data_IF_354758118610
#
_entry.id   IF_354758118610
#
_cell.length_a   1.000
_cell.length_b   1.000
_cell.length_c   1.000
_cell.angle_alpha   90.00
_cell.angle_beta   90.00
_cell.angle_gamma   90.00
#
_symmetry.space_group_name_H-M   'P 1'
#
loop_
_entity.id
_entity.type
_entity.pdbx_description
1 polymer ?
#
# COMPACT_ATOMS: atom_id res chain seq x y z
N UNK A 1 3.45 17.32 -13.31
CA UNK A 1 3.40 16.75 -14.79
C UNK A 1 2.60 15.86 -15.29
N UNK A 2 1.56 15.82 -16.11
CA UNK A 2 0.97 14.95 -16.20
C UNK A 2 1.32 14.44 -17.85
N UNK A 3 1.87 15.06 -18.68
CA UNK A 3 2.09 14.31 -19.94
C UNK A 3 3.29 13.50 -19.38
N UNK A 4 4.46 13.26 -18.60
CA UNK A 4 5.75 12.48 -18.21
C UNK A 4 4.57 11.30 -18.05
N UNK A 5 3.92 11.80 -16.37
CA UNK A 5 3.11 10.08 -16.12
C UNK A 5 2.31 9.81 -17.41
N UNK A 6 1.88 10.17 -18.13
CA UNK A 6 0.96 9.68 -19.60
C UNK A 6 2.39 8.45 -20.45
N UNK A 7 3.43 9.27 -20.54
CA UNK A 7 4.72 8.74 -21.08
C UNK A 7 5.03 7.49 -20.88
N UNK A 8 4.54 7.23 -19.09
CA UNK A 8 5.13 6.31 -18.80
C UNK A 8 4.00 5.52 -18.53
N UNK A 9 2.88 5.71 -19.05
CA UNK A 9 1.46 4.63 -18.27
C UNK A 9 1.33 4.59 -17.01
N UNK A 10 1.54 5.65 -16.43
CA UNK A 10 1.26 5.77 -14.93
C UNK A 10 0.37 7.23 -14.76
N UNK A 11 -0.29 7.96 -15.59
CA UNK A 11 -1.36 8.65 -15.21
C UNK A 11 -2.82 8.25 -14.60
N UNK A 12 -3.15 7.93 -13.35
CA UNK A 12 -4.67 7.73 -13.03
C UNK A 12 -4.74 9.01 -12.06
N UNK A 13 -6.40 9.64 -12.47
CA UNK A 13 -6.52 10.89 -12.20
C UNK A 13 -7.10 10.66 -10.66
N UNK A 14 -7.94 9.57 -10.03
CA UNK A 14 -7.84 9.09 -8.99
C UNK A 14 -6.93 8.86 -7.91
N UNK A 15 -5.49 8.81 -8.50
CA UNK A 15 -4.48 8.43 -7.08
C UNK A 15 -4.17 10.09 -6.68
N UNK A 16 -4.10 9.93 -5.44
CA UNK A 16 -3.33 11.05 -4.21
C UNK A 16 -1.65 11.10 -4.56
N UNK A 17 -1.12 12.22 -4.52
CA UNK A 17 0.28 12.96 -4.80
C UNK A 17 0.86 11.67 -4.42
N UNK A 18 1.32 11.16 -3.49
CA UNK A 18 2.00 10.00 -2.94
C UNK A 18 1.89 8.78 -3.62
N UNK A 19 0.85 8.35 -4.13
CA UNK A 19 0.62 7.07 -4.78
C UNK A 19 1.03 7.54 -6.24
N UNK A 20 0.66 8.78 -6.79
CA UNK A 20 0.81 9.29 -8.33
C UNK A 20 2.01 8.92 -8.39
N UNK A 21 3.27 9.39 -7.10
CA UNK A 21 4.82 9.32 -7.28
C UNK A 21 5.23 7.97 -7.29
N UNK A 22 4.57 7.59 -6.34
CA UNK A 22 4.89 5.84 -6.30
C UNK A 22 4.63 4.81 -7.26
N UNK A 23 3.89 5.59 -8.37
CA UNK A 23 3.22 4.84 -9.67
C UNK A 23 4.33 4.75 -10.24
N UNK A 24 4.65 6.01 -10.15
CA UNK A 24 5.93 6.74 -11.56
C UNK A 24 7.25 5.90 -11.32
N UNK A 25 7.46 5.96 -10.14
CA UNK A 25 8.64 5.27 -9.24
C UNK A 25 8.62 3.62 -10.04
N UNK A 26 7.92 3.33 -9.60
CA UNK A 26 7.61 1.69 -9.73
C UNK A 26 7.69 1.37 -11.40
N UNK A 27 6.98 2.36 -12.36
CA UNK A 27 7.28 2.31 -13.71
C UNK A 27 8.86 3.06 -14.22
N UNK A 28 9.50 3.43 -13.89
CA UNK A 28 10.96 3.78 -13.64
C UNK A 28 11.87 2.56 -13.56
N UNK A 29 11.44 1.86 -12.30
CA UNK A 29 11.43 0.46 -11.71
C UNK A 29 11.54 -0.51 -13.03
N UNK A 30 10.79 -0.85 -12.99
CA UNK A 30 10.18 -1.76 -14.63
C UNK A 30 11.09 -1.41 -15.64
N UNK A 31 11.12 -0.29 -16.03
CA UNK A 31 12.47 0.09 -17.25
C UNK A 31 13.63 -0.41 -17.08
N UNK A 32 13.90 0.32 -16.27
CA UNK A 32 15.61 0.02 -15.48
C UNK A 32 15.96 -1.36 -15.47
N UNK A 33 14.75 -2.22 -15.50
CA UNK A 33 15.30 -3.71 -15.42
C UNK A 33 14.42 -4.44 -16.73
N UNK A 34 14.22 -3.79 -17.87
CA UNK A 34 13.87 -4.52 -19.11
C UNK A 34 12.71 -5.09 -19.47
N UNK A 35 11.45 -4.90 -18.13
CA UNK A 35 10.69 -5.63 -17.69
C UNK A 35 9.54 -4.66 -18.68
N UNK A 36 8.64 -6.00 -18.89
CA UNK A 36 7.42 -5.76 -20.10
C UNK A 36 6.77 -5.09 -19.11
N UNK A 37 5.82 -4.41 -20.19
CA UNK A 37 4.67 -3.67 -19.05
C UNK A 37 3.68 -4.30 -19.28
N UNK A 38 2.96 -4.42 -17.85
CA UNK A 38 1.57 -5.24 -17.48
C UNK A 38 0.18 -4.40 -18.05
N UNK A 39 -1.09 -4.70 -17.98
CA UNK A 39 -2.28 -4.87 -17.85
C UNK A 39 -3.30 -4.38 -16.45
N UNK A 40 -4.08 -3.77 -16.36
CA UNK A 40 -4.58 -3.36 -15.22
C UNK A 40 -6.27 -3.65 -16.16
N UNK A 41 -7.12 -4.72 -14.93
CA UNK A 41 -8.53 -4.35 -15.62
C UNK A 41 -8.88 -3.86 -14.65
N UNK A 42 -10.33 -2.96 -15.21
CA UNK A 42 -10.93 -1.77 -14.07
C UNK A 42 -11.96 -2.72 -13.92
N UNK A 43 -12.04 -3.17 -12.58
CA UNK A 43 -12.96 -4.05 -11.51
C UNK A 43 -14.94 -3.75 -11.70
N UNK A 44 -14.95 -2.47 -11.75
CA UNK A 44 -16.15 -1.94 -12.56
C UNK A 44 -16.62 -2.47 -13.88
N UNK A 45 -15.73 -2.32 -14.68
CA UNK A 45 -15.54 -2.85 -15.96
C UNK A 45 -14.93 -3.66 -16.97
N UNK A 46 -14.46 -4.47 -16.31
CA UNK A 46 -13.69 -5.58 -16.98
C UNK A 46 -12.96 -5.40 -18.54
N UNK A 47 -13.86 -5.21 -18.98
CA UNK A 47 -13.73 -4.86 -20.42
C UNK A 47 -12.77 -4.19 -20.70
N UNK A 48 -12.66 -2.69 -19.64
CA UNK A 48 -11.75 -1.96 -20.19
C UNK A 48 -10.32 -2.40 -19.58
N UNK A 49 -9.53 -3.32 -20.10
CA UNK A 49 -7.86 -3.24 -19.92
C UNK A 49 -7.25 -1.88 -20.33
N UNK A 50 -6.46 -1.98 -19.96
CA UNK A 50 -5.32 -0.43 -19.72
C UNK A 50 -3.91 -1.23 -19.80
N UNK A 51 -2.95 -1.02 -20.35
CA UNK A 51 -1.59 -0.57 -19.68
C UNK A 51 -1.52 0.36 -19.40
N UNK A 52 -0.69 -0.43 -18.13
CA UNK A 52 -0.14 0.69 -16.72
C UNK A 52 1.08 0.31 -16.16
N UNK A 53 2.05 1.23 -16.55
CA UNK A 53 3.75 1.50 -15.89
C UNK A 53 4.18 0.69 -14.86
N UNK A 54 3.03 0.76 -14.11
CA UNK A 54 3.38 0.01 -12.58
C UNK A 54 2.94 -1.43 -12.67
N UNK A 55 2.80 -2.03 -13.33
CA UNK A 55 2.76 -3.20 -13.53
C UNK A 55 3.90 -4.18 -14.75
N UNK A 56 4.16 -5.49 -14.80
CA UNK A 56 4.29 -6.11 -15.45
C UNK A 56 3.93 -7.18 -16.20
N UNK A 57 3.94 -7.34 -16.98
CA UNK A 57 3.17 -8.43 -17.93
C UNK A 57 3.29 -9.81 -17.24
N UNK A 58 2.19 -10.69 -17.54
CA UNK A 58 1.78 -11.82 -17.19
C UNK A 58 3.15 -12.77 -17.10
N UNK A 59 3.38 -12.75 -18.33
CA UNK A 59 5.10 -13.67 -18.43
C UNK A 59 6.33 -13.73 -17.94
N UNK A 60 6.31 -12.02 -17.42
CA UNK A 60 7.30 -11.61 -16.59
C UNK A 60 6.94 -12.17 -14.91
N UNK A 61 5.88 -11.59 -14.94
CA UNK A 61 5.27 -12.46 -13.32
C UNK A 61 5.39 -13.73 -13.31
N UNK A 62 5.18 -14.82 -14.12
CA UNK A 62 5.65 -15.83 -14.09
C UNK A 62 6.78 -16.37 -13.65
N UNK A 63 7.62 -15.91 -13.60
CA UNK A 63 9.19 -15.87 -13.87
C UNK A 63 9.76 -15.80 -12.37
N UNK A 64 8.70 -14.48 -11.85
CA UNK A 64 9.55 -14.07 -10.59
C UNK A 64 10.05 -12.61 -10.63
N UNK A 65 9.75 -12.18 -11.95
CA UNK A 65 10.41 -10.82 -12.18
C UNK A 65 10.32 -9.75 -10.94
N UNK A 66 8.87 -9.80 -10.22
CA UNK A 66 8.64 -8.53 -9.07
C UNK A 66 9.15 -8.62 -8.34
N UNK A 67 9.87 -9.77 -7.89
CA UNK A 67 10.96 -10.32 -7.18
C UNK A 67 12.76 -9.68 -7.25
N UNK A 68 13.16 -8.76 -5.98
CA UNK A 68 14.43 -8.51 -6.57
C UNK A 68 15.23 -9.52 -6.49
N UNK A 69 15.15 -10.59 -6.14
CA UNK A 69 16.32 -11.86 -6.47
C UNK A 69 15.18 -12.66 -7.06
N UNK A 70 15.93 -14.00 -7.13
CA UNK A 70 15.66 -15.23 -7.76
C UNK A 70 14.98 -15.83 -6.04
N UNK A 71 16.29 -15.83 -5.24
CA UNK A 71 16.04 -16.32 -3.87
C UNK A 71 15.01 -15.89 -3.20
N UNK A 72 14.51 -14.50 -3.56
CA UNK A 72 13.05 -14.05 -2.78
C UNK A 72 11.75 -14.70 -3.48
N UNK A 73 11.99 -14.69 -5.20
CA UNK A 73 10.69 -15.41 -5.56
C UNK A 73 10.53 -17.15 -4.93
N UNK A 74 11.46 -17.29 -4.56
CA UNK A 74 11.56 -18.79 -4.17
C UNK A 74 10.22 -19.24 -3.10
N UNK A 75 10.82 -17.94 -2.03
CA UNK A 75 10.79 -17.86 -0.84
C UNK A 75 9.03 -17.50 -1.11
N UNK A 76 8.44 -16.44 -2.20
CA UNK A 76 7.27 -15.94 -2.41
C UNK A 76 6.60 -16.94 -2.91
N UNK A 77 7.08 -17.91 -3.94
CA UNK A 77 6.74 -19.60 -4.01
C UNK A 77 6.41 -20.63 -2.99
N UNK A 78 7.04 -21.08 -2.11
CA UNK A 78 6.91 -21.37 -0.70
C UNK A 78 5.87 -20.63 0.12
N UNK A 79 5.88 -19.68 0.28
CA UNK A 79 4.81 -18.87 0.95
C UNK A 79 3.29 -19.35 0.21
N UNK A 80 3.55 -19.22 -0.93
CA UNK A 80 2.08 -19.16 -1.43
C UNK A 80 1.66 -20.51 -1.29
N UNK A 81 2.37 -21.80 -1.95
CA UNK A 81 1.79 -23.24 -1.33
C UNK A 81 1.65 -23.58 -0.17
N UNK A 82 2.32 -23.15 1.07
CA UNK A 82 1.96 -23.42 2.55
C UNK A 82 1.41 -21.98 2.79
N UNK A 83 0.27 -21.48 2.12
CA UNK A 83 -0.03 -20.68 2.79
C UNK A 83 -1.05 -21.19 3.22
N UNK A 84 -1.74 -20.62 4.47
CA UNK A 84 -3.20 -20.53 5.82
C UNK A 84 -3.92 -21.34 5.00
N UNK A 85 -4.77 -21.90 5.62
CA UNK A 85 -6.59 -22.25 5.31
C UNK A 85 -6.65 -20.80 5.36
N UNK A 86 -7.48 -20.09 4.02
CA UNK A 86 -7.81 -18.96 3.81
C UNK A 86 -7.38 -17.76 3.56
N UNK A 87 -6.17 -18.25 3.39
CA UNK A 87 -5.27 -16.68 3.22
C UNK A 87 -5.73 -16.30 2.11
N UNK A 88 -5.51 -14.76 1.96
CA UNK A 88 -5.73 -14.06 0.93
C UNK A 88 -4.91 -13.36 0.11
N UNK A 89 -4.14 -14.71 -0.64
CA UNK A 89 -3.70 -13.96 -1.69
C UNK A 89 -3.94 -13.75 -2.93
N UNK A 90 -3.85 -12.83 -3.39
CA UNK A 90 -4.18 -12.16 -4.79
C UNK A 90 -3.24 -12.36 -5.81
N UNK A 91 -2.47 -13.64 -6.22
CA UNK A 91 -1.88 -14.07 -6.76
C UNK A 91 -1.18 -13.30 -7.86
N UNK A 92 -2.26 -12.96 -9.00
CA UNK A 92 -1.71 -11.75 -9.65
C UNK A 92 -1.16 -10.47 -9.38
N UNK A 93 -1.98 -9.96 -8.06
CA UNK A 93 -1.25 -8.63 -7.91
C UNK A 93 0.02 -8.89 -7.14
N UNK A 94 0.49 -10.08 -6.52
CA UNK A 94 1.65 -10.45 -6.43
C UNK A 94 2.70 -10.51 -7.09
N UNK A 95 2.46 -11.08 -8.35
CA UNK A 95 3.00 -11.37 -9.07
C UNK A 95 3.88 -10.39 -10.25
N UNK A 96 2.32 -9.13 -10.18
CA UNK A 96 2.40 -8.30 -11.20
C UNK A 96 2.19 -7.04 -10.97
N UNK A 97 1.53 -6.89 -9.86
CA UNK A 97 1.66 -4.86 -9.68
C UNK A 97 2.82 -4.87 -8.75
N UNK A 98 3.27 -3.78 -9.21
CA UNK A 98 4.92 -3.78 -8.77
C UNK A 98 4.81 -2.00 -7.79
N UNK A 99 3.20 -1.74 -7.49
CA UNK A 99 3.31 -0.79 -6.61
C UNK A 99 2.43 -1.38 -5.11
N UNK A 100 2.50 -2.76 -5.19
CA UNK A 100 1.99 -3.46 -4.21
C UNK A 100 2.26 -3.51 -3.01
N UNK A 101 2.08 -3.40 -1.77
CA UNK A 101 2.64 -3.31 0.00
C UNK A 101 3.32 -5.33 -0.04
N UNK A 102 2.74 -6.14 -0.63
CA UNK A 102 2.52 -7.69 -0.48
C UNK A 102 3.46 -7.82 -0.95
N UNK A 103 4.55 -7.52 -2.80
CA UNK A 103 5.03 -7.88 -2.80
C UNK A 103 6.48 -7.18 -2.04
N UNK A 104 6.48 -5.68 -2.14
CA UNK A 104 7.05 -4.82 -1.31
C UNK A 104 7.20 -5.92 0.23
N UNK A 105 6.31 -6.61 1.23
CA UNK A 105 6.89 -7.59 2.35
C UNK A 105 7.88 -8.26 1.81
N UNK A 106 7.90 -9.25 0.73
CA UNK A 106 8.91 -9.98 0.17
C UNK A 106 9.86 -9.98 -0.28
N UNK A 107 9.80 -8.62 -0.92
CA UNK A 107 11.36 -8.01 -0.95
C UNK A 107 12.15 -7.42 0.19
N UNK A 108 11.27 -7.16 1.28
CA UNK A 108 12.24 -6.31 2.74
C UNK A 108 12.24 -7.70 3.36
N UNK A 109 11.77 -9.13 3.55
CA UNK A 109 11.58 -9.76 4.74
C UNK A 109 11.98 -11.40 4.00
N UNK A 110 12.09 -11.37 2.32
CA UNK A 110 12.64 -12.71 1.98
C UNK A 110 13.60 -13.24 2.39
N UNK A 111 14.60 -12.12 2.30
CA UNK A 111 16.39 -12.47 2.84
C UNK A 111 16.21 -13.00 4.10
N UNK A 112 15.31 -12.23 4.94
CA UNK A 112 15.30 -12.31 6.52
C UNK A 112 14.80 -13.80 6.86
N UNK A 113 14.12 -14.05 6.00
CA UNK A 113 13.11 -15.47 6.35
C UNK A 113 14.20 -16.32 5.83
N UNK A 114 14.78 -16.43 5.05
CA UNK A 114 15.60 -17.72 4.71
C UNK A 114 17.04 -17.63 5.81
N UNK A 115 17.43 -16.67 6.43
CA UNK A 115 18.30 -16.66 7.16
C UNK A 115 17.67 -15.90 8.52
N UNK A 116 17.82 -16.64 9.74
CA UNK A 116 17.46 -16.44 11.29
C UNK A 116 18.24 -15.26 11.96
N UNK A 117 20.05 -15.62 11.84
CA UNK A 117 20.84 -14.66 12.18
C UNK A 117 20.44 -13.26 11.54
N UNK A 118 20.56 -13.28 10.41
CA UNK A 118 20.45 -11.83 9.75
C UNK A 118 19.21 -11.52 10.04
N UNK A 119 18.03 -11.89 9.70
CA UNK A 119 16.76 -11.57 10.74
C UNK A 119 16.73 -11.11 12.13
N UNK A 120 17.67 -11.66 12.95
CA UNK A 120 17.92 -11.43 14.21
C UNK A 120 18.60 -10.01 14.46
N UNK A 121 20.01 -9.97 13.57
CA UNK A 121 20.46 -8.56 13.51
C UNK A 121 19.83 -7.42 12.78
N UNK A 122 18.99 -7.67 11.78
CA UNK A 122 18.14 -6.65 11.66
C UNK A 122 17.03 -6.10 12.20
N UNK A 123 16.54 -7.08 13.01
CA UNK A 123 15.31 -6.72 14.39
C UNK A 123 16.15 -6.16 16.04
N UNK A 124 17.58 -7.10 15.89
CA UNK A 124 18.11 -5.89 17.18
C UNK A 124 18.64 -4.19 16.40
N UNK A 125 18.58 -3.56 15.16
CA UNK A 125 18.37 -2.52 14.74
C UNK A 125 17.07 -1.94 14.41
N UNK A 126 16.20 -2.47 14.07
CA UNK A 126 15.01 -2.43 13.83
C UNK A 126 14.01 -2.10 14.92
N UNK A 127 13.79 -2.84 16.13
CA UNK A 127 13.89 -2.93 17.48
C UNK A 127 14.49 -3.39 18.54
N UNK A 128 15.54 -2.19 18.73
CA UNK A 128 16.70 -2.67 19.95
C UNK A 128 15.86 -3.00 21.28
N UNK A 129 16.35 -4.26 21.65
CA UNK A 129 15.90 -4.75 22.98
C UNK A 129 14.45 -5.39 23.35
N UNK A 130 13.91 -5.86 21.89
CA UNK A 130 12.70 -6.69 21.84
C UNK A 130 12.72 -8.00 21.78
N UNK A 131 13.90 -8.50 20.66
CA UNK A 131 14.24 -9.78 20.67
C UNK A 131 15.93 -9.98 20.64
N UNK A 132 16.17 -10.96 21.24
CA UNK A 132 17.17 -11.59 20.89
C UNK A 132 17.80 -12.42 20.13
N UNK A 133 16.49 -13.22 19.58
CA UNK A 133 16.61 -14.46 18.43
C UNK A 133 15.30 -14.14 17.01
N UNK A 134 15.20 -14.05 16.23
CA UNK A 134 14.31 -14.67 15.79
C UNK A 134 14.10 -16.13 15.08
N UNK A 135 13.06 -16.74 15.43
CA UNK A 135 12.86 -17.95 15.03
C UNK A 135 11.98 -18.65 13.63
N UNK A 136 11.50 -17.10 13.28
CA UNK A 136 10.50 -17.34 12.57
C UNK A 136 10.09 -16.33 11.54
N UNK A 137 9.57 -16.27 10.52
CA UNK A 137 8.73 -15.28 9.69
C UNK A 137 8.21 -15.66 8.83
N UNK A 138 6.31 -14.93 8.97
CA UNK A 138 5.28 -15.62 8.51
C UNK A 138 4.92 -14.84 7.70
N UNK A 139 4.14 -15.33 6.04
CA UNK A 139 4.35 -13.89 5.72
C UNK A 139 2.18 -13.98 5.28
N UNK A 140 1.67 -12.98 5.33
CA UNK A 140 0.12 -12.91 5.37
C UNK A 140 -0.44 -14.23 6.33
N UNK A 141 -0.02 -13.48 7.48
CA UNK A 141 -0.63 -14.48 8.81
C UNK A 141 -1.89 -14.12 9.24
N UNK A 142 -2.36 -15.33 9.45
CA UNK A 142 -4.23 -15.04 10.60
C UNK A 142 -4.01 -16.60 11.12
N UNK A 143 -3.45 -16.84 11.94
CA UNK A 143 -3.67 -17.99 12.62
C UNK A 143 -5.50 -18.26 13.04
N UNK A 144 -5.60 -19.43 12.79
CA UNK A 144 -7.24 -19.77 12.37
C UNK A 144 -7.92 -18.51 11.80
N UNK A 145 -7.84 -18.00 10.42
CA UNK A 145 -8.35 -17.59 9.43
C UNK A 145 -10.16 -17.61 9.17
N UNK A 146 -10.97 -16.61 9.74
CA UNK A 146 -12.11 -17.10 10.30
C UNK A 146 -12.51 -18.04 11.46
N UNK A 147 -11.93 -18.35 12.19
CA UNK A 147 -11.81 -19.39 13.72
C UNK A 147 -12.62 -18.23 15.01
N UNK A 148 -13.47 -18.32 15.52
CA UNK A 148 -13.95 -17.72 16.22
C UNK A 148 -13.02 -17.63 17.45
N UNK A 149 -12.23 -18.50 17.89
CA UNK A 149 -10.85 -18.26 18.90
C UNK A 149 -9.87 -17.00 18.60
N UNK A 150 -9.82 -16.34 17.07
CA UNK A 150 -9.48 -15.39 17.18
C UNK A 150 -10.31 -13.94 17.65
N UNK A 151 -10.61 -13.63 15.71
CA UNK A 151 -10.87 -12.62 15.28
C UNK A 151 -12.62 -12.72 14.77
N UNK A 152 -13.00 -13.98 14.39
CA UNK A 152 -13.65 -14.61 13.38
C UNK A 152 -13.89 -14.13 12.07
N UNK A 153 -12.81 -13.58 11.63
CA UNK A 153 -13.00 -12.76 10.73
C UNK A 153 -11.60 -12.76 9.44
N UNK A 154 -11.52 -12.04 8.38
CA UNK A 154 -10.20 -12.22 7.34
C UNK A 154 -9.02 -11.38 8.01
N UNK A 155 -9.15 -10.90 9.13
CA UNK A 155 -7.84 -9.93 9.32
C UNK A 155 -6.57 -10.57 9.47
N UNK A 156 -5.80 -10.25 8.77
CA UNK A 156 -4.30 -10.82 8.68
C UNK A 156 -3.40 -9.78 8.81
N UNK A 157 -1.92 -10.21 9.12
CA UNK A 157 -0.96 -8.90 9.02
C UNK A 157 -0.18 -9.66 7.59
N UNK A 158 1.07 -8.59 6.89
CA UNK A 158 1.50 -8.79 6.13
C UNK A 158 2.79 -9.65 6.75
N UNK A 159 3.34 -9.48 7.61
CA UNK A 159 4.28 -10.35 8.11
C UNK A 159 4.10 -10.62 9.90
N UNK A 160 4.47 -11.40 10.29
CA UNK A 160 4.81 -11.70 11.78
C UNK A 160 6.10 -12.79 11.94
N UNK A 161 6.76 -11.75 12.75
CA UNK A 161 8.28 -12.64 13.34
C UNK A 161 7.74 -13.27 14.59
N UNK A 162 8.41 -14.54 14.98
CA UNK A 162 8.65 -14.90 16.00
C UNK A 162 10.14 -15.02 16.41
N UNK A 163 9.82 -14.61 18.05
CA UNK A 163 11.52 -14.68 18.45
C UNK A 163 11.26 -14.80 19.85
N UNK A 164 12.38 -15.17 20.48
CA UNK A 164 12.41 -14.89 22.10
C UNK A 164 13.13 -13.60 22.96
N UNK A 165 12.74 -13.11 23.71
CA UNK A 165 13.11 -11.78 24.96
C UNK A 165 14.06 -11.88 25.26
N UNK A 166 15.01 -10.90 25.51
CA UNK A 166 15.78 -11.06 26.74
C UNK A 166 15.96 -11.82 27.95
N UNK A 167 14.65 -11.60 28.36
CA UNK A 167 14.21 -12.43 29.57
C UNK A 167 13.51 -14.22 28.90
N UNK A 168 13.96 -14.24 27.88
CA UNK A 168 13.36 -15.99 27.58
C UNK A 168 11.95 -15.57 27.00
N UNK A 169 11.25 -15.18 26.78
CA UNK A 169 10.13 -14.84 26.88
C UNK A 169 9.84 -15.17 25.46
N UNK A 170 8.62 -16.06 24.62
CA UNK A 170 7.79 -16.02 23.59
C UNK A 170 7.74 -14.73 22.80
N UNK A 171 8.20 -14.23 21.74
CA UNK A 171 7.22 -12.46 21.35
C UNK A 171 6.80 -12.73 19.83
N UNK A 172 6.05 -11.90 19.58
CA UNK A 172 5.58 -11.77 18.37
C UNK A 172 5.84 -10.07 17.61
N UNK A 173 6.40 -10.22 16.71
CA UNK A 173 6.39 -8.68 16.07
C UNK A 173 5.22 -8.73 15.17
N UNK A 174 3.83 -8.47 14.99
CA UNK A 174 3.38 -8.08 14.15
C UNK A 174 3.39 -7.29 13.37
N UNK A 175 3.55 -6.90 11.99
CA UNK A 175 3.52 -5.82 10.72
C UNK A 175 2.52 -5.74 9.88
N UNK A 176 2.22 -4.57 9.77
CA UNK A 176 0.99 -4.07 8.90
C UNK A 176 1.95 -3.29 7.92
N UNK A 177 2.15 -3.63 6.45
CA UNK A 177 3.06 -3.01 5.51
C UNK A 177 2.22 -1.76 4.85
N UNK A 178 2.20 -0.37 4.61
CA UNK A 178 1.41 0.31 3.62
C UNK A 178 3.13 0.51 2.65
N UNK A 179 2.33 0.60 1.39
CA UNK A 179 2.92 1.47 0.44
C UNK A 179 2.69 2.82 -0.48
N UNK A 180 1.98 2.47 -0.93
CA UNK A 180 0.95 3.59 -1.83
C UNK A 180 -0.62 3.74 -1.70
N UNK A 181 -0.53 2.98 -0.50
CA UNK A 181 -2.07 2.75 -0.05
C UNK A 181 -1.95 4.16 1.35
N UNK A 182 -3.27 5.10 1.30
CA UNK A 182 -3.26 5.87 2.41
C UNK A 182 -3.85 5.65 3.48
N UNK A 183 -4.02 4.99 3.91
CA UNK A 183 -4.36 4.16 5.49
C UNK A 183 -5.81 4.70 5.32
N UNK A 184 -6.93 4.81 4.82
CA UNK A 184 -8.27 5.46 5.10
C UNK A 184 -8.90 4.85 4.37
N UNK A 185 -8.66 3.32 3.79
CA UNK A 185 -9.76 2.17 3.07
C UNK A 185 -10.81 2.61 3.68
N UNK A 186 -11.72 2.01 3.18
CA UNK A 186 -13.10 1.81 3.49
C UNK A 186 -13.59 1.21 4.60
N UNK A 187 -14.00 1.51 6.01
CA UNK A 187 -14.25 1.03 7.15
C UNK A 187 -15.17 -0.67 6.50
N UNK A 188 -15.21 -1.81 6.73
CA UNK A 188 -16.40 -2.82 6.25
C UNK A 188 -16.93 -2.75 7.69
N UNK A 189 -18.30 -3.40 7.37
CA UNK A 189 -19.68 -3.48 8.80
C UNK A 189 -18.57 -3.71 10.28
N UNK A 190 -18.56 -3.03 11.28
CA UNK A 190 -18.52 -3.65 12.54
C UNK A 190 -18.45 -5.10 12.40
N UNK A 191 -17.73 -5.85 13.72
CA UNK A 191 -17.75 -7.08 14.09
C UNK A 191 -17.87 -7.28 15.34
N UNK A 192 -18.80 -7.75 15.96
CA UNK A 192 -19.36 -7.87 17.24
C UNK A 192 -17.54 -8.59 18.20
N UNK A 193 -17.02 -9.39 17.66
CA UNK A 193 -15.86 -9.91 18.16
C UNK A 193 -15.03 -9.02 18.23
N UNK A 194 -14.77 -7.65 17.67
CA UNK A 194 -13.66 -7.19 17.92
C UNK A 194 -13.98 -5.98 18.93
N UNK A 195 -15.50 -5.65 18.98
CA UNK A 195 -15.86 -4.78 20.66
C UNK A 195 -15.44 -5.75 21.79
N UNK A 196 -16.01 -7.06 21.91
CA UNK A 196 -15.36 -8.30 23.01
C UNK A 196 -14.33 -8.56 22.80
N UNK A 197 -12.86 -8.43 22.01
CA UNK A 197 -11.91 -8.48 22.43
C UNK A 197 -11.32 -7.14 22.59
N UNK A 198 -11.61 -5.97 22.61
CA UNK A 198 -11.33 -4.76 23.30
C UNK A 198 -11.55 -4.50 24.73
N UNK A 199 -13.22 -4.95 24.88
CA UNK A 199 -13.64 -5.13 26.36
C UNK A 199 -13.10 -5.82 27.01
N UNK A 200 -12.28 -6.80 26.87
CA UNK A 200 -11.73 -8.20 27.71
C UNK A 200 -9.96 -8.01 27.61
N UNK A 201 -9.48 -7.13 26.77
CA UNK A 201 -7.95 -6.33 26.70
C UNK A 201 -7.49 -5.67 27.89
N UNK A 202 -7.89 -5.10 29.10
CA UNK A 202 -7.58 -4.23 30.10
C UNK A 202 -6.40 -3.54 29.63
N UNK A 203 -5.93 -1.95 29.46
CA UNK A 203 -5.32 -1.39 29.04
C UNK A 203 -4.89 -1.29 27.78
N UNK A 204 -5.98 -1.77 26.75
CA UNK A 204 -5.10 -1.52 25.01
C UNK A 204 -5.77 0.13 25.12
N UNK A 205 -7.14 -0.04 25.11
CA UNK A 205 -7.70 1.33 24.21
C UNK A 205 -8.43 2.07 25.61
N UNK A 206 -8.25 3.05 25.32
CA UNK A 206 -8.42 4.32 26.03
C UNK A 206 -10.30 4.08 26.41
N UNK A 207 -10.60 3.77 25.07
CA UNK A 207 -12.26 4.20 25.24
C UNK A 207 -12.65 2.89 24.10
N UNK A 208 -12.87 1.77 24.57
CA UNK A 208 -12.91 0.50 23.57
C UNK A 208 -14.09 0.39 22.36
N UNK A 209 -15.10 1.26 22.85
CA UNK A 209 -16.56 1.91 22.11
C UNK A 209 -16.38 3.23 21.84
N UNK A 210 -14.96 3.52 21.21
CA UNK A 210 -14.96 4.92 20.52
C UNK A 210 -15.13 4.85 19.30
N UNK A 211 -16.60 5.38 18.20
CA UNK A 211 -16.51 5.24 17.03
C UNK A 211 -15.21 5.16 15.91
N UNK A 212 -14.12 6.09 16.59
CA UNK A 212 -13.11 6.11 15.66
C UNK A 212 -12.50 4.74 15.62
N UNK A 213 -12.30 3.80 16.22
CA UNK A 213 -11.72 2.56 16.17
C UNK A 213 -12.24 1.51 14.78
N UNK A 214 -13.65 2.30 14.46
CA UNK A 214 -14.22 1.50 13.48
C UNK A 214 -14.01 2.41 12.18
N UNK A 215 -13.81 3.52 12.46
CA UNK A 215 -13.70 4.54 11.08
C UNK A 215 -12.37 4.15 10.24
N UNK A 216 -12.28 4.93 9.06
CA UNK A 216 -11.63 4.42 7.93
C UNK A 216 -9.66 4.30 8.60
N UNK A 217 -10.19 5.56 9.31
CA UNK A 217 -8.25 5.49 9.63
C UNK A 217 -8.01 4.50 10.71
N UNK A 218 -8.57 4.06 11.62
CA UNK A 218 -8.20 3.12 12.41
C UNK A 218 -8.72 1.60 12.34
N UNK A 219 -9.72 1.43 11.33
CA UNK A 219 -9.97 -0.17 11.29
C UNK A 219 -9.24 -1.21 11.15
N UNK A 220 -8.39 -0.79 10.77
CA UNK A 220 -7.86 -2.00 9.82
C UNK A 220 -6.35 -2.19 11.44
N UNK A 221 -5.94 -1.43 11.95
CA UNK A 221 -4.85 -1.19 12.98
C UNK A 221 -5.93 -1.34 14.11
N UNK A 222 -7.10 -0.91 14.13
CA UNK A 222 -7.88 -1.65 15.61
C UNK A 222 -7.86 -3.19 15.59
N UNK A 223 -8.51 -4.08 14.38
CA UNK A 223 -8.86 -5.38 14.27
C UNK A 223 -7.57 -5.78 13.85
N UNK A 224 -6.02 -5.69 13.67
CA UNK A 224 -5.04 -6.27 13.77
C UNK A 224 -4.23 -6.01 15.60
N UNK A 225 -4.73 -5.13 15.96
CA UNK A 225 -4.45 -5.34 17.65
C UNK A 225 -5.30 -6.43 18.14
N UNK A 226 -6.65 -6.27 17.52
CA UNK A 226 -7.73 -7.05 18.44
C UNK A 226 -7.47 -8.63 17.96
N UNK A 227 -6.51 -8.78 17.09
CA UNK A 227 -6.26 -10.29 16.65
C UNK A 227 -5.05 -10.44 17.06
N UNK A 228 -4.31 -9.58 17.80
CA UNK A 228 -2.85 -9.73 18.61
C UNK A 228 -3.05 -10.02 19.89
N UNK A 229 -4.32 -9.44 20.51
CA UNK A 229 -4.94 -9.74 21.52
C UNK A 229 -5.30 -11.17 21.96
N UNK A 230 -6.10 -11.64 20.81
CA UNK A 230 -6.63 -12.88 20.77
C UNK A 230 -5.41 -13.74 20.74
N UNK A 231 -4.56 -14.07 20.04
CA UNK A 231 -3.31 -14.61 19.90
C UNK A 231 -2.45 -14.61 21.68
N UNK A 232 -2.29 -13.64 21.92
CA UNK A 232 -1.67 -13.64 23.22
C UNK A 232 -2.82 -14.71 24.17
N UNK A 233 -4.26 -14.35 24.31
CA UNK A 233 -5.00 -15.19 24.98
C UNK A 233 -5.23 -16.76 24.56
N UNK A 234 -4.99 -16.88 23.69
CA UNK A 234 -4.31 -18.12 23.29
C UNK A 234 -3.54 -18.48 23.10
N UNK A 235 -2.93 -18.21 24.19
CA UNK A 235 -1.34 -18.95 24.33
C UNK A 235 -0.14 -18.77 23.48
N UNK A 236 -0.17 -18.04 22.17
CA UNK A 236 0.56 -18.20 21.00
C UNK A 236 1.43 -17.82 21.01
N UNK A 237 1.96 -17.05 22.19
CA UNK A 237 2.99 -16.17 22.46
C UNK A 237 3.08 -15.64 24.10
N UNK A 238 3.99 -15.01 24.59
CA UNK A 238 3.80 -14.12 26.34
C UNK A 238 4.01 -13.04 25.70
N UNK A 239 4.50 -12.46 24.50
CA UNK A 239 4.24 -11.12 24.68
C UNK A 239 4.14 -10.58 22.88
N UNK A 240 3.89 -9.64 22.57
CA UNK A 240 3.73 -9.02 21.40
C UNK A 240 3.68 -7.36 20.86
N UNK A 241 4.27 -7.38 20.01
CA UNK A 241 4.21 -5.88 19.85
C UNK A 241 3.14 -5.52 18.17
N UNK A 242 2.66 -5.26 18.06
CA UNK A 242 2.03 -4.29 16.49
C UNK A 242 3.40 -3.08 15.85
N UNK A 243 3.53 -3.37 14.91
CA UNK A 243 3.98 -2.29 14.19
C UNK A 243 3.42 -2.30 12.65
N UNK A 244 3.98 -0.63 11.78
CA UNK A 244 3.37 -0.30 11.19
C UNK A 244 4.66 0.20 10.51
N UNK A 245 4.91 0.01 8.91
CA UNK A 245 5.46 0.81 8.14
C UNK A 245 5.07 1.01 6.68
N UNK A 246 5.63 2.27 6.50
CA UNK A 246 4.67 2.91 5.53
C UNK A 246 6.53 4.19 5.08
N UNK A 247 6.55 4.26 3.45
CA UNK A 247 7.67 5.02 2.58
C UNK A 247 6.83 6.41 3.69
N UNK A 248 8.69 7.18 4.08
CA UNK A 248 8.70 8.74 5.29
C UNK A 248 7.60 9.98 4.69
N UNK A 249 7.71 9.66 2.82
CA UNK A 249 6.88 10.41 2.35
C UNK A 249 5.28 9.95 2.26
N UNK A 250 4.73 8.90 2.55
CA UNK A 250 3.22 8.63 2.81
C UNK A 250 3.04 8.89 3.92
N UNK A 251 2.60 10.10 4.12
CA UNK A 251 2.02 10.89 4.99
C UNK A 251 0.63 10.79 5.75
N UNK A 252 -0.23 10.22 4.70
CA UNK A 252 -1.31 10.39 4.87
C UNK A 252 -1.19 9.26 5.51
N UNK A 253 -0.76 7.58 5.26
CA UNK A 253 -0.59 6.71 6.24
C UNK A 253 -0.11 6.75 7.21
N UNK A 254 0.82 7.56 7.60
CA UNK A 254 1.26 7.97 8.69
C UNK A 254 0.45 8.71 9.90
N UNK A 255 -0.42 10.00 9.14
CA UNK A 255 -1.37 10.34 10.01
C UNK A 255 -2.72 9.34 10.02
N UNK A 256 -2.93 8.38 9.22
CA UNK A 256 -3.84 7.21 9.84
C UNK A 256 -3.47 6.33 11.22
N UNK A 257 -2.07 6.15 11.32
CA UNK A 257 -1.40 5.74 11.94
C UNK A 257 -1.23 6.27 13.42
N UNK A 258 -1.05 7.62 13.35
CA UNK A 258 -0.83 8.36 14.36
C UNK A 258 -2.73 8.82 14.85
N UNK A 259 -3.39 8.94 14.04
CA UNK A 259 -5.33 8.72 14.54
C UNK A 259 -5.42 7.71 15.44
N UNK A 260 -4.94 6.14 14.86
CA UNK A 260 -4.81 5.12 15.70
C UNK A 260 -4.39 5.14 17.10
N UNK A 261 -2.79 5.49 16.71
CA UNK A 261 -2.33 5.95 18.55
C UNK A 261 -2.78 6.44 19.22
N UNK A 262 -3.71 7.65 19.02
CA UNK A 262 -4.50 8.34 20.43
C UNK A 262 -5.60 7.69 20.83
N UNK A 263 -5.76 6.67 20.55
CA UNK A 263 -7.12 5.79 21.01
C UNK A 263 -6.24 4.73 22.00
N UNK A 264 -5.34 4.25 22.36
CA UNK A 264 -4.73 3.54 23.05
C UNK A 264 -4.04 3.95 23.94
N UNK A 265 -3.72 3.23 25.16
CA UNK A 265 -4.04 3.93 26.51
C UNK A 265 -2.19 4.30 27.24
N UNK A 266 -1.54 3.02 26.39
CA UNK A 266 -0.03 3.46 26.32
C UNK A 266 0.47 2.83 25.15
N UNK A 267 1.02 3.44 24.29
CA UNK A 267 0.85 3.16 22.77
C UNK A 267 2.96 1.94 23.11
N UNK A 268 3.53 2.90 23.52
CA UNK A 268 4.74 2.64 23.86
C UNK A 268 5.02 1.60 24.95
N UNK A 269 4.41 1.34 26.40
CA UNK A 269 4.33 0.27 27.19
C UNK A 269 3.22 -0.28 27.90
N UNK A 270 2.05 -0.09 26.87
CA UNK A 270 0.70 -1.13 27.24
C UNK A 270 1.13 -2.52 26.60
N UNK A 271 0.12 -3.45 26.95
CA UNK A 271 -0.20 -4.44 26.97
C UNK A 271 0.15 -5.16 25.13
N UNK A 272 -0.12 -4.43 24.43
CA UNK A 272 0.59 -4.53 22.93
C UNK A 272 1.42 -3.17 22.87
N UNK A 273 2.26 -2.91 22.69
CA UNK A 273 3.07 -1.79 21.62
C UNK A 273 2.36 -1.66 20.56
N UNK A 274 2.39 -0.61 20.25
CA UNK A 274 2.47 0.10 18.99
C UNK A 274 3.18 1.23 18.04
N UNK A 275 4.13 0.66 17.38
CA UNK A 275 5.63 1.12 16.80
C UNK A 275 5.67 1.17 15.27
N UNK A 276 4.79 2.56 15.06
CA UNK A 276 4.92 3.21 13.66
C UNK A 276 6.56 3.64 13.36
N UNK A 277 7.11 2.73 12.25
CA UNK A 277 8.15 2.95 11.53
C UNK A 277 8.12 3.25 10.12
N UNK A 278 9.21 4.27 8.99
CA UNK A 278 9.47 4.40 8.27
C UNK A 278 10.03 2.93 7.40
N UNK A 279 9.77 2.84 5.95
CA UNK A 279 10.11 1.94 5.12
C UNK A 279 11.65 2.52 5.17
N UNK A 280 12.12 3.57 5.13
CA UNK A 280 13.57 4.22 5.05
C UNK A 280 14.19 3.46 6.21
N UNK A 281 14.13 3.65 7.51
CA UNK A 281 14.66 3.36 8.24
C UNK A 281 14.63 1.52 8.57
N UNK A 282 13.92 0.74 8.04
CA UNK A 282 14.11 -0.47 7.81
C UNK A 282 14.80 -1.11 6.68
N UNK A 283 15.43 0.12 5.93
CA UNK A 283 16.32 -0.14 5.20
C UNK A 283 17.75 0.29 5.37
N UNK A 284 18.05 1.13 6.57
CA UNK A 284 18.61 1.17 7.19
C UNK A 284 18.99 0.02 7.86
N UNK A 285 18.00 -0.41 9.01
CA UNK A 285 18.75 -1.80 9.49
C UNK A 285 18.76 -2.39 8.78
N UNK A 286 18.35 -2.79 7.75
CA UNK A 286 18.99 -3.88 6.61
C UNK A 286 20.17 -3.82 6.27
N UNK A 287 20.62 -2.36 6.30
CA UNK A 287 22.17 -2.00 5.75
C UNK A 287 23.02 -2.50 6.78
N UNK A 288 22.99 -2.08 8.09
CA UNK A 288 23.53 -2.26 9.68
C UNK A 288 23.08 -3.88 9.69
N UNK A 289 22.45 -4.84 9.72
CA UNK A 289 22.26 -5.74 9.71
C UNK A 289 23.20 -7.03 8.71
N UNK A 290 23.89 -6.23 7.89
CA UNK A 290 24.91 -6.85 6.92
C UNK A 290 24.47 -6.92 5.38
N UNK A 291 23.68 -6.28 4.92
CA UNK A 291 23.06 -6.46 3.16
C UNK A 291 22.96 -4.94 3.07
N UNK A 292 24.07 -4.20 2.93
CA UNK A 292 24.01 -2.65 2.14
C UNK A 292 23.16 -2.75 1.02
N UNK A 293 23.63 -3.64 -0.29
CA UNK A 293 23.54 -3.60 -1.55
C UNK A 293 21.88 -3.71 -1.53
N UNK A 294 21.35 -4.73 -0.69
CA UNK A 294 19.92 -4.66 -0.26
C UNK A 294 19.50 -3.72 -0.11
N UNK A 295 19.95 -2.88 0.93
CA UNK A 295 18.88 -1.88 0.92
C UNK A 295 19.31 -0.81 -0.10
N UNK A 296 20.40 -0.48 -0.40
CA UNK A 296 20.03 0.06 -1.64
C UNK A 296 19.10 -0.19 -2.99
N UNK A 297 19.28 -1.25 -3.00
CA UNK A 297 18.48 -2.08 -4.25
C UNK A 297 16.69 -1.51 -3.79
N UNK A 298 16.30 -1.60 -2.40
CA UNK A 298 14.79 -1.44 -1.71
C UNK A 298 15.08 0.26 -2.03
N UNK A 299 15.99 0.87 -1.65
CA UNK A 299 15.38 1.85 -1.85
C UNK A 299 15.34 2.77 -3.12
N UNK A 300 16.40 2.53 -4.12
CA UNK A 300 16.03 2.31 -5.21
C UNK A 300 14.99 2.02 -5.91
N UNK A 301 14.17 1.40 -5.35
CA UNK A 301 12.87 0.18 -6.04
C UNK A 301 11.76 1.26 -5.19
N UNK A 302 11.97 1.31 -3.90
CA UNK A 302 10.43 1.60 -3.43
C UNK A 302 10.28 3.62 -2.84
N UNK A 303 11.65 3.99 -2.70
CA UNK A 303 11.75 5.13 -2.12
C UNK A 303 12.79 6.15 -2.90
N UNK A 304 13.52 6.06 -3.91
CA UNK A 304 14.28 6.83 -3.81
C UNK A 304 13.81 8.29 -5.48
N UNK A 305 13.53 9.06 -4.79
CA UNK A 305 12.75 10.53 -5.59
C UNK A 305 13.21 11.43 -6.22
N UNK A 306 14.16 10.63 -6.08
CA UNK A 306 15.42 11.80 -7.12
C UNK A 306 15.02 11.80 -8.45
N UNK A 307 15.40 9.92 -8.63
CA UNK A 307 14.68 9.83 -9.88
C UNK A 307 13.42 10.14 -10.71
N UNK A 308 12.41 10.41 -10.12
CA UNK A 308 11.23 11.41 -10.00
C UNK A 308 11.39 12.81 -10.22
N UNK A 309 12.16 13.77 -9.67
CA UNK A 309 12.67 15.04 -9.50
C UNK A 309 13.67 14.64 -11.18
N UNK A 310 14.53 13.80 -11.71
CA UNK A 310 15.18 13.88 -13.20
C UNK A 310 14.41 13.91 -14.14
N UNK A 311 13.24 12.82 -13.94
CA UNK A 311 12.61 12.81 -15.26
C UNK A 311 11.41 13.79 -15.33
N UNK A 312 11.32 14.68 -14.18
CA UNK A 312 9.98 15.90 -13.90
C UNK A 312 11.23 16.67 -14.55
N UNK A 313 12.52 17.44 -14.22
CA UNK A 313 13.32 17.97 -15.35
C UNK A 313 13.36 17.57 -16.30
N UNK A 314 13.83 16.97 -16.93
CA UNK A 314 13.78 16.61 -18.46
C UNK A 314 12.50 16.75 -19.31
N UNK A 315 11.28 16.57 -18.43
CA UNK A 315 10.25 16.97 -19.08
C UNK A 315 9.86 18.21 -19.54
N UNK A 316 9.98 18.86 -18.50
CA UNK A 316 9.88 20.26 -18.12
C UNK A 316 10.88 20.92 -19.15
N UNK A 317 12.23 20.78 -19.53
CA UNK A 317 13.18 21.24 -20.40
C UNK A 317 13.22 20.71 -21.91
N UNK A 318 12.32 19.61 -21.83
CA UNK A 318 11.65 19.16 -23.44
C UNK A 318 10.28 19.92 -23.67
N UNK A 319 9.84 20.61 -22.59
CA UNK A 319 8.24 21.11 -23.32
C UNK A 319 8.87 22.91 -23.62
N UNK A 320 10.36 23.49 -23.23
CA UNK A 320 10.57 24.70 -23.12
C UNK A 320 11.01 25.00 -24.65
N UNK A 321 11.79 23.58 -24.79
CA UNK A 321 12.53 22.95 -26.31
C UNK A 321 11.39 22.57 -27.82
N UNK A 322 9.95 23.55 -27.66
CA UNK A 322 9.64 23.36 -28.85
C UNK A 322 10.25 24.32 -29.89
N UNK A 323 11.26 23.90 -31.00
CA UNK A 323 11.72 24.59 -32.19
C UNK A 323 9.99 25.39 -32.61
N UNK A 324 10.38 27.07 -32.82
CA UNK A 324 9.75 27.65 -33.90
C UNK A 324 9.17 27.66 -35.17
N UNK A 325 9.27 26.13 -35.45
CA UNK A 325 9.21 25.11 -36.96
C UNK A 325 7.56 25.32 -37.10
N UNK A 326 6.93 24.21 -36.11
CA UNK A 326 5.93 24.26 -35.64
C UNK A 326 4.77 25.77 -35.63
N UNK A 327 5.44 26.81 -35.56
CA UNK A 327 4.30 27.72 -35.14
C UNK A 327 3.80 29.20 -36.24
N UNK A 328 4.86 28.14 -37.53
CA UNK A 328 4.80 28.86 -39.03
C UNK A 328 3.34 27.76 -39.50
N UNK A 329 2.87 26.95 -39.46
CA UNK A 329 1.82 25.85 -40.66
C UNK A 329 0.54 26.39 -39.87
N UNK A 330 0.03 28.07 -39.98
CA UNK A 330 -1.73 28.49 -39.45
C UNK A 330 -1.79 28.91 -40.69
N UNK A 331 -2.96 28.15 -41.81
CA UNK A 331 -3.12 28.58 -42.86
C UNK A 331 -3.70 29.86 -43.01
N UNK A 332 -3.69 30.79 -43.50
CA UNK A 332 -3.61 32.24 -43.84
C UNK A 332 -5.15 31.91 -44.44
N UNK A 333 -6.50 31.79 -44.30
CA UNK A 333 -7.87 32.13 -44.81
C UNK A 333 -7.72 33.68 -44.61
N UNK A 334 -7.54 33.92 -46.20
CA UNK A 334 -8.20 35.69 -47.18
C UNK A 334 -9.94 35.79 -46.45
N UNK A 335 -10.20 36.56 -45.73
CA UNK A 335 -11.57 37.54 -45.81
C UNK A 335 -11.88 37.13 -46.94
N UNK A 336 -12.71 37.16 -47.85
CA UNK A 336 -13.43 37.91 -49.12
C UNK A 336 -14.66 37.71 -48.24
N UNK A 337 -15.11 39.40 -48.61
CA UNK A 337 -16.03 40.34 -48.08
C UNK A 337 -16.90 40.33 -49.14
N UNK A 338 -18.19 39.97 -48.80
CA UNK A 338 -19.26 40.03 -49.91
C UNK A 338 -20.43 40.69 -48.84
N UNK A 339 -20.80 41.69 -49.63
CA UNK A 339 -22.23 42.37 -49.05
C UNK A 339 -23.32 41.76 -49.97
N UNK A 340 -24.60 41.38 -49.49
CA UNK A 340 -25.53 42.24 -49.73
C UNK A 340 -27.13 41.96 -48.88
N UNK A 341 -27.84 42.91 -48.58
CA UNK A 341 -29.18 42.87 -47.75
C UNK A 341 -30.17 41.99 -48.08
N UNK A 342 -30.98 41.85 -47.28
CA UNK A 342 -32.04 41.82 -46.48
C UNK A 342 -32.77 41.20 -45.82
N UNK A 343 -33.51 41.77 -44.97
CA UNK A 343 -34.60 41.87 -44.17
C UNK A 343 -34.68 40.19 -43.35
N UNK A 344 -35.47 41.00 -42.01
CA UNK A 344 -35.68 39.54 -40.50
C UNK A 344 -37.41 39.69 -40.77
N UNK A 345 -37.81 38.84 -40.08
CA UNK A 345 -38.30 39.09 -38.93
C UNK A 345 -38.53 38.12 -38.16
N UNK A 346 -38.68 38.42 -36.77
CA UNK A 346 -39.29 37.93 -35.66
C UNK A 346 -39.56 36.99 -34.60
N UNK A 347 -38.67 37.17 -33.67
CA UNK A 347 -38.55 35.75 -32.61
C UNK A 347 -39.94 35.58 -32.29
N UNK A 348 -40.78 34.42 -31.57
CA UNK A 348 -41.69 34.38 -30.70
C UNK A 348 -41.50 33.23 -29.42
N UNK A 349 -41.45 33.62 -28.47
CA UNK A 349 -40.75 32.79 -26.66
C UNK A 349 -41.96 31.60 -27.35
N UNK A 350 -41.66 30.32 -26.34
CA UNK A 350 -42.41 29.51 -25.98
C UNK A 350 -41.82 29.02 -24.41
N UNK A 351 -42.17 29.07 -23.34
CA UNK A 351 -42.40 28.79 -22.02
C UNK A 351 -41.93 28.01 -21.80
N UNK A 352 -41.11 27.41 -20.40
CA UNK A 352 -40.38 26.39 -19.43
C UNK A 352 -42.11 25.66 -18.71
N UNK A 353 -42.38 24.62 -18.80
CA UNK A 353 -42.80 23.87 -18.18
C UNK A 353 -42.40 23.10 -17.23
N UNK A 354 -42.26 23.12 -16.37
CA UNK A 354 -41.79 22.57 -14.78
C UNK A 354 -42.90 21.36 -14.41
N UNK A 355 -42.55 20.27 -14.20
CA UNK A 355 -43.71 19.15 -13.70
C UNK A 355 -42.96 18.71 -12.12
N UNK A 356 -43.84 18.60 -11.33
CA UNK A 356 -44.14 18.52 -9.95
C UNK A 356 -43.38 16.79 -9.16
N UNK A 357 -42.92 16.84 -8.28
CA UNK A 357 -43.00 15.47 -7.43
C UNK A 357 -44.24 15.13 -6.38
N UNK A 358 -44.50 13.73 -6.25
CA UNK A 358 -45.29 13.28 -5.22
C UNK A 358 -44.83 11.27 -4.78
N UNK A 359 -44.84 10.99 -4.00
CA UNK A 359 -44.39 9.75 -3.41
C UNK A 359 -46.23 9.61 -3.15
N UNK A 360 -46.69 8.37 -2.66
CA UNK A 360 -46.56 7.27 -1.83
C UNK A 360 -47.87 6.60 -1.93
N UNK A 361 -47.42 5.49 -1.50
CA UNK A 361 -48.29 3.84 -1.22
C UNK A 361 -49.50 3.73 -1.70
N UNK A 362 -50.04 2.30 -1.98
CA UNK A 362 -50.85 1.44 -1.38
C UNK A 362 -50.39 -0.04 -1.34
#
# INVERSE_FOLDING_TARGET
PEAARRRHHVFVSADHRFKAAARFLQALWREDCDLPIGTHLDRANPHRVRRLGSRISLAAGRTGANFMTPDIAAVAARALAYREPGAAYDVSRLRTNLLSSQPLAFNLFGPLAADSALATRFMAELFPGVLTSVTDILFEHSPGRGDPRFTADRTAFDIVLRGITPTGARALICIEMKYSEAGYEPAPPPHPRHTEIAHTTPGLFIAPDDPTLTGPACQQLYRQHSLTAAMLAAGLADTATLAFIAPAHNQLAHAAAATYKRQLSDPAAGPIPFIPLTLEHAFTAMAAAGLPAQAVALHRRYTDWWLLDGELELAMGAAAFVPAAEALAAPTHMQTVDTTSATKPVNRSRSQRTRPATRTAA
#
